data_IF_624716452072
#
_entry.id   IF_624716452072
#
_cell.length_a   1.000
_cell.length_b   1.000
_cell.length_c   1.000
_cell.angle_alpha   90.00
_cell.angle_beta   90.00
_cell.angle_gamma   90.00
#
_symmetry.space_group_name_H-M   'P 1'
#
loop_
_entity.id
_entity.type
_entity.pdbx_description
1 polymer ?
#
# COMPACT_ATOMS: atom_id res chain seq x y z
N UNK A 1 20.89 -4.44 -6.56
CA UNK A 1 20.50 -4.16 -8.06
C UNK A 1 19.55 -5.20 -8.02
N UNK A 2 17.91 -4.68 -7.95
CA UNK A 2 16.72 -5.46 -8.19
C UNK A 2 17.03 -6.12 -9.94
N UNK A 3 16.91 -7.07 -9.87
CA UNK A 3 16.97 -7.74 -11.12
C UNK A 3 15.10 -7.80 -11.87
N UNK A 4 15.89 -7.19 -13.15
CA UNK A 4 14.38 -7.64 -13.99
C UNK A 4 13.67 -8.39 -14.22
N UNK A 5 12.31 -8.80 -14.44
CA UNK A 5 11.46 -9.89 -14.66
C UNK A 5 11.62 -10.76 -15.60
N UNK A 6 12.57 -10.15 -16.50
CA UNK A 6 12.89 -10.87 -17.88
C UNK A 6 13.89 -11.38 -17.33
N UNK A 7 14.78 -11.24 -16.72
CA UNK A 7 16.49 -11.42 -16.11
C UNK A 7 16.27 -12.47 -15.36
N UNK A 8 15.25 -12.52 -13.96
CA UNK A 8 14.52 -13.58 -13.30
C UNK A 8 13.61 -14.67 -13.71
N UNK A 9 12.90 -14.55 -14.79
CA UNK A 9 12.80 -15.52 -15.61
C UNK A 9 13.57 -16.53 -16.90
N UNK A 10 14.55 -15.73 -16.95
CA UNK A 10 15.97 -16.70 -17.81
C UNK A 10 16.66 -17.57 -16.48
N UNK A 11 16.66 -16.40 -15.98
CA UNK A 11 17.25 -17.28 -14.61
C UNK A 11 16.88 -18.55 -13.99
N UNK A 12 15.49 -18.30 -13.95
CA UNK A 12 14.50 -19.28 -13.38
C UNK A 12 14.48 -20.50 -14.07
N UNK A 13 14.51 -20.36 -15.39
CA UNK A 13 14.77 -21.25 -16.51
C UNK A 13 15.88 -21.91 -16.43
N UNK A 14 17.24 -21.78 -16.55
CA UNK A 14 18.37 -21.90 -15.92
C UNK A 14 18.30 -23.05 -14.56
N UNK A 15 17.75 -22.41 -13.60
CA UNK A 15 17.56 -22.82 -11.99
C UNK A 15 16.74 -24.42 -12.89
N UNK A 16 15.48 -24.30 -13.16
CA UNK A 16 14.99 -25.28 -13.37
C UNK A 16 15.43 -26.48 -13.97
N UNK A 17 16.23 -26.56 -15.34
CA UNK A 17 16.83 -27.10 -15.91
C UNK A 17 18.23 -27.89 -15.27
N UNK A 18 18.94 -27.15 -14.50
CA UNK A 18 19.82 -27.31 -13.67
C UNK A 18 19.81 -27.91 -12.20
N UNK A 19 18.46 -28.06 -11.61
CA UNK A 19 18.21 -28.73 -10.91
C UNK A 19 17.18 -30.04 -11.10
N UNK A 20 16.73 -30.15 -12.34
CA UNK A 20 15.85 -31.17 -12.82
C UNK A 20 15.71 -32.77 -11.99
N UNK A 21 17.10 -32.96 -11.69
CA UNK A 21 17.37 -34.63 -11.46
C UNK A 21 17.76 -34.80 -10.05
N UNK A 22 17.63 -33.95 -9.10
CA UNK A 22 17.91 -33.32 -8.08
C UNK A 22 17.25 -34.48 -6.86
N UNK A 23 17.50 -35.03 -6.20
CA UNK A 23 16.97 -36.09 -5.44
C UNK A 23 17.26 -35.92 -3.87
N UNK A 24 18.35 -35.94 -3.30
CA UNK A 24 19.41 -36.02 -1.77
C UNK A 24 19.37 -34.92 -1.24
N UNK A 25 18.40 -34.72 -0.29
CA UNK A 25 18.23 -33.60 0.67
C UNK A 25 19.25 -32.91 1.55
N UNK A 26 20.24 -34.32 2.26
CA UNK A 26 21.86 -34.01 2.85
C UNK A 26 22.75 -33.36 2.06
N UNK A 27 22.68 -33.71 1.12
CA UNK A 27 23.85 -33.11 -0.41
C UNK A 27 23.26 -31.83 -0.91
N UNK A 28 21.97 -31.57 -1.39
CA UNK A 28 21.70 -30.72 -2.08
C UNK A 28 21.29 -29.75 -1.59
N UNK A 29 20.39 -29.60 -0.64
CA UNK A 29 19.50 -28.84 -0.08
C UNK A 29 20.14 -27.46 -0.16
N UNK A 30 20.95 -27.07 0.61
CA UNK A 30 21.70 -25.78 0.46
C UNK A 30 22.34 -25.62 -0.79
N UNK A 31 22.75 -26.03 -1.55
CA UNK A 31 23.22 -25.73 -2.77
C UNK A 31 21.80 -25.22 -3.65
N UNK A 32 21.09 -25.69 -3.64
CA UNK A 32 19.73 -25.72 -4.17
C UNK A 32 18.66 -24.40 -4.07
N UNK A 33 18.97 -24.40 -2.55
CA UNK A 33 18.19 -23.04 -1.99
C UNK A 33 18.95 -21.60 -2.82
N UNK A 34 20.19 -21.75 -2.28
CA UNK A 34 21.14 -20.65 -2.75
C UNK A 34 21.36 -20.18 -4.62
N UNK A 35 20.78 -21.34 -5.00
CA UNK A 35 20.52 -20.88 -6.06
C UNK A 35 19.35 -20.96 -6.55
N UNK A 36 18.64 -21.12 -5.98
CA UNK A 36 16.80 -20.75 -5.90
C UNK A 36 17.16 -18.96 -5.90
N UNK A 37 17.36 -18.99 -4.27
CA UNK A 37 17.58 -17.43 -3.62
C UNK A 37 18.16 -16.32 -5.19
N UNK A 38 19.27 -16.94 -5.67
CA UNK A 38 20.43 -16.28 -6.64
C UNK A 38 19.21 -16.15 -7.94
N UNK A 39 18.18 -17.29 -8.53
CA UNK A 39 17.55 -16.47 -9.37
C UNK A 39 16.71 -14.72 -9.20
N UNK A 40 16.75 -14.49 -8.13
CA UNK A 40 16.15 -13.46 -7.10
C UNK A 40 17.27 -12.46 -6.86
N UNK A 41 18.58 -12.48 -6.79
CA UNK A 41 19.44 -11.93 -6.78
C UNK A 41 20.06 -11.59 -5.20
N UNK A 42 19.45 -12.51 -4.62
CA UNK A 42 19.34 -12.65 -3.25
C UNK A 42 20.52 -13.30 -2.52
N UNK A 43 21.74 -12.33 -2.47
CA UNK A 43 23.12 -13.17 -2.52
C UNK A 43 22.86 -13.03 -0.50
N UNK A 44 23.70 -14.77 -0.56
CA UNK A 44 23.81 -15.70 0.68
C UNK A 44 24.60 -14.85 2.11
N UNK A 45 25.26 -13.78 1.51
CA UNK A 45 26.25 -12.86 2.76
C UNK A 45 25.58 -11.96 3.56
N UNK A 46 24.07 -11.93 3.47
CA UNK A 46 23.44 -10.43 3.87
C UNK A 46 22.10 -10.60 4.88
N UNK A 47 21.19 -12.29 4.56
CA UNK A 47 20.26 -12.24 4.70
C UNK A 47 19.32 -13.31 5.49
N UNK A 48 19.97 -14.66 5.31
CA UNK A 48 19.60 -15.88 5.60
C UNK A 48 20.12 -16.90 6.54
N UNK A 49 20.24 -17.19 7.97
CA UNK A 49 20.48 -18.75 8.56
C UNK A 49 20.08 -19.70 8.16
N UNK A 50 21.44 -20.75 7.79
CA UNK A 50 21.11 -21.95 7.59
C UNK A 50 21.14 -23.07 8.64
N UNK A 51 20.39 -23.82 8.62
CA UNK A 51 20.87 -24.87 9.62
C UNK A 51 19.95 -24.24 10.90
N UNK A 52 18.95 -23.39 11.36
CA UNK A 52 18.56 -22.76 12.77
C UNK A 52 17.99 -23.17 13.10
N UNK A 53 19.08 -23.35 14.64
CA UNK A 53 18.59 -24.65 15.49
C UNK A 53 17.53 -23.55 16.64
N UNK A 54 16.33 -24.16 16.79
CA UNK A 54 15.14 -23.89 17.40
C UNK A 54 14.72 -24.98 18.05
N UNK A 55 13.97 -24.48 19.17
CA UNK A 55 12.93 -24.69 20.03
C UNK A 55 11.60 -25.77 19.69
N UNK A 56 11.36 -26.87 19.34
CA UNK A 56 9.85 -26.98 18.95
C UNK A 56 9.30 -26.66 20.40
N UNK A 57 7.46 -27.51 19.90
CA UNK A 57 6.28 -27.07 20.78
C UNK A 57 6.93 -28.31 21.99
N UNK A 58 7.51 -29.11 21.50
CA UNK A 58 7.83 -30.18 22.76
C UNK A 58 9.07 -30.15 23.26
N UNK A 59 9.53 -29.19 23.20
CA UNK A 59 11.19 -29.00 23.95
C UNK A 59 12.06 -29.47 23.09
N UNK A 60 12.05 -30.34 22.03
CA UNK A 60 12.95 -30.52 20.98
C UNK A 60 13.35 -29.92 20.49
N UNK A 61 15.18 -30.31 20.31
CA UNK A 61 15.92 -29.59 19.57
C UNK A 61 15.37 -29.99 17.61
N UNK A 62 15.38 -29.07 17.01
CA UNK A 62 14.95 -28.85 15.39
C UNK A 62 15.46 -27.85 14.99
N UNK A 63 15.87 -27.92 13.38
CA UNK A 63 16.78 -27.45 12.74
C UNK A 63 15.97 -27.21 11.68
N UNK A 64 16.15 -25.71 11.26
CA UNK A 64 15.29 -24.60 10.05
C UNK A 64 15.88 -25.21 9.19
N UNK A 65 16.14 -25.70 7.91
CA UNK A 65 16.85 -25.70 7.05
C UNK A 65 17.20 -24.49 6.31
N UNK A 66 16.65 -23.31 6.01
CA UNK A 66 16.69 -21.77 5.84
C UNK A 66 15.54 -20.77 6.54
N UNK A 67 16.02 -19.77 7.33
CA UNK A 67 15.31 -18.95 7.58
C UNK A 67 15.98 -17.69 7.34
N UNK A 68 14.80 -16.77 6.56
CA UNK A 68 15.26 -15.60 6.97
C UNK A 68 13.94 -14.33 7.89
N UNK A 69 15.29 -13.94 9.01
CA UNK A 69 13.60 -13.69 9.93
C UNK A 69 13.20 -12.46 8.93
N UNK A 70 11.47 -12.72 9.41
CA UNK A 70 10.18 -11.72 9.43
C UNK A 70 10.07 -11.74 7.22
N UNK A 71 10.75 -12.43 7.65
CA UNK A 71 10.47 -12.70 5.40
C UNK A 71 9.75 -14.27 5.24
N UNK A 72 11.04 -15.53 5.22
CA UNK A 72 10.63 -16.46 4.76
C UNK A 72 11.35 -17.22 5.75
N UNK A 73 10.35 -18.57 6.23
CA UNK A 73 11.30 -20.02 6.29
C UNK A 73 11.39 -20.97 5.07
N UNK A 74 12.08 -21.46 4.63
CA UNK A 74 12.26 -23.12 4.17
C UNK A 74 12.52 -23.83 4.80
N UNK A 75 11.66 -25.27 4.29
CA UNK A 75 11.84 -26.45 5.02
C UNK A 75 12.11 -27.19 3.25
N UNK A 76 13.26 -28.23 3.17
CA UNK A 76 13.32 -28.77 2.42
C UNK A 76 13.26 -30.55 3.02
N UNK A 77 12.72 -31.11 1.76
CA UNK A 77 12.22 -33.02 1.89
C UNK A 77 13.33 -33.56 0.94
N UNK A 78 13.50 -34.95 0.80
CA UNK A 78 13.90 -35.96 0.24
C UNK A 78 13.16 -35.31 -1.07
N UNK A 79 13.03 -35.98 -2.46
CA UNK A 79 12.18 -36.03 -3.23
C UNK A 79 10.97 -37.03 -3.42
N UNK A 80 9.94 -36.86 -3.44
CA UNK A 80 8.88 -37.33 -3.38
C UNK A 80 7.99 -37.18 -1.73
N UNK A 81 8.76 -36.68 -0.63
CA UNK A 81 8.23 -36.83 0.39
C UNK A 81 7.00 -36.24 0.68
N UNK A 82 5.86 -36.10 2.00
CA UNK A 82 4.84 -35.80 1.74
C UNK A 82 5.02 -34.37 2.52
N UNK A 83 5.07 -33.06 1.49
CA UNK A 83 4.80 -31.61 1.92
C UNK A 83 4.04 -30.96 3.28
N UNK A 84 2.81 -31.50 3.47
CA UNK A 84 1.74 -30.87 4.12
C UNK A 84 2.39 -31.44 5.61
N UNK A 85 3.05 -32.78 5.62
CA UNK A 85 3.90 -33.14 6.89
C UNK A 85 4.94 -31.67 6.86
N UNK A 86 5.95 -31.12 6.50
CA UNK A 86 7.12 -30.96 6.34
C UNK A 86 6.50 -29.15 6.47
N UNK A 87 4.79 -28.85 6.02
CA UNK A 87 4.64 -27.64 6.82
C UNK A 87 4.13 -27.55 8.08
N UNK A 88 3.57 -28.91 8.71
CA UNK A 88 3.45 -28.67 10.13
C UNK A 88 4.63 -28.84 10.87
N UNK A 89 5.51 -29.34 10.52
CA UNK A 89 7.09 -28.79 10.80
C UNK A 89 7.42 -27.64 11.05
N UNK A 90 7.13 -27.30 9.87
CA UNK A 90 7.60 -25.85 10.02
C UNK A 90 6.80 -24.92 10.80
N UNK A 91 5.48 -24.93 10.96
CA UNK A 91 4.44 -24.57 11.88
C UNK A 91 5.28 -24.34 13.47
N UNK A 92 5.67 -25.60 13.58
CA UNK A 92 5.74 -26.16 15.12
C UNK A 92 7.59 -25.41 15.54
N UNK A 93 7.66 -24.91 14.44
CA UNK A 93 9.59 -23.70 14.91
C UNK A 93 8.50 -22.77 14.59
N UNK A 94 7.97 -22.29 14.34
CA UNK A 94 7.27 -20.72 14.85
C UNK A 94 7.50 -20.77 16.27
N UNK A 95 6.86 -21.58 17.25
CA UNK A 95 6.96 -21.14 18.40
C UNK A 95 8.14 -20.89 19.54
N UNK A 96 9.49 -21.28 18.95
CA UNK A 96 10.73 -21.27 19.33
C UNK A 96 11.48 -20.07 18.63
N UNK A 97 10.73 -19.44 17.59
CA UNK A 97 11.05 -17.58 17.08
C UNK A 97 10.67 -16.38 17.99
N UNK A 98 11.07 -15.30 18.26
CA UNK A 98 10.79 -14.30 18.63
C UNK A 98 9.92 -13.32 17.46
N UNK A 99 8.57 -12.64 18.31
CA UNK A 99 8.08 -11.84 16.87
C UNK A 99 8.51 -11.77 16.17
N UNK A 100 9.87 -10.78 16.30
CA UNK A 100 10.00 -10.12 15.00
C UNK A 100 10.97 -11.11 13.94
N UNK A 101 11.15 -12.23 14.14
CA UNK A 101 12.07 -13.17 13.75
C UNK A 101 10.53 -14.04 12.71
N UNK A 102 9.13 -14.02 13.33
CA UNK A 102 8.31 -14.76 12.58
C UNK A 102 8.48 -14.32 11.13
N UNK A 103 8.80 -15.48 10.49
CA UNK A 103 8.28 -15.32 8.45
C UNK A 103 7.11 -14.88 8.18
N UNK A 104 6.78 -14.26 7.26
CA UNK A 104 5.41 -13.89 6.30
C UNK A 104 4.98 -15.19 5.82
N UNK A 105 6.19 -15.86 5.31
CA UNK A 105 6.38 -17.32 4.34
C UNK A 105 6.52 -18.04 4.60
N UNK A 106 6.24 -19.05 4.41
CA UNK A 106 6.45 -20.91 4.75
C UNK A 106 6.81 -21.47 3.38
N UNK A 107 7.90 -21.67 2.78
CA UNK A 107 8.21 -22.65 1.55
C UNK A 107 8.78 -23.95 2.10
N UNK A 108 7.56 -24.42 2.01
CA UNK A 108 8.31 -26.62 1.59
C UNK A 108 8.48 -26.57 0.48
N UNK A 109 9.52 -27.68 0.30
CA UNK A 109 9.85 -28.46 -0.76
C UNK A 109 10.33 -29.45 -1.24
N UNK A 110 10.30 -30.74 -2.11
CA UNK A 110 10.83 -31.54 -2.33
C UNK A 110 12.08 -31.64 -3.80
N UNK A 111 12.38 -30.68 -3.88
CA UNK A 111 13.13 -30.09 -5.19
C UNK A 111 12.33 -30.29 -6.43
N UNK A 112 11.47 -31.22 -6.40
CA UNK A 112 10.37 -31.29 -7.41
C UNK A 112 9.47 -30.06 -7.37
N UNK A 113 8.69 -30.30 -6.38
CA UNK A 113 7.51 -29.60 -5.81
C UNK A 113 7.63 -28.39 -5.36
N UNK A 114 7.36 -27.29 -5.19
CA UNK A 114 6.99 -26.11 -4.14
C UNK A 114 5.53 -26.22 -3.96
N UNK A 115 5.73 -25.79 -2.23
CA UNK A 115 4.15 -25.54 -1.66
C UNK A 115 4.78 -24.11 -0.89
N UNK A 116 3.94 -23.08 -1.36
CA UNK A 116 4.32 -21.78 -0.42
C UNK A 116 3.11 -21.21 -0.30
N UNK A 117 2.84 -21.17 1.25
CA UNK A 117 2.29 -20.62 2.23
C UNK A 117 2.52 -18.91 2.36
N UNK A 118 1.65 -18.58 2.42
CA UNK A 118 1.33 -16.79 2.96
C UNK A 118 0.80 -16.99 4.55
N UNK A 119 1.28 -16.90 5.13
CA UNK A 119 0.89 -16.67 6.50
C UNK A 119 -0.04 -15.25 6.84
N UNK A 120 -0.67 -14.32 6.32
CA UNK A 120 -0.66 -13.39 6.19
C UNK A 120 -2.12 -13.19 5.18
N UNK A 121 -2.07 -13.81 4.11
CA UNK A 121 -2.98 -13.92 3.13
C UNK A 121 -4.24 -15.18 3.14
N UNK A 122 -3.29 -16.21 4.09
CA UNK A 122 -3.91 -17.45 4.28
C UNK A 122 -3.92 -18.21 3.46
N UNK A 123 -2.71 -17.70 2.33
CA UNK A 123 -2.98 -18.20 0.48
C UNK A 123 -2.08 -19.10 0.25
N UNK A 124 -2.38 -20.22 -0.22
CA UNK A 124 -1.08 -21.80 -0.65
C UNK A 124 -1.30 -21.83 -2.45
N UNK A 125 0.26 -21.48 -2.54
CA UNK A 125 0.46 -21.87 -4.15
C UNK A 125 1.33 -23.15 -4.50
N UNK A 126 0.92 -24.01 -5.02
CA UNK A 126 1.48 -25.27 -5.63
C UNK A 126 1.88 -25.12 -7.32
N UNK A 127 3.16 -25.55 -7.37
CA UNK A 127 3.36 -25.79 -8.09
C UNK A 127 5.05 -26.96 -8.33
N UNK A 128 4.94 -27.33 -9.82
CA UNK A 128 6.49 -28.24 -10.08
C UNK A 128 7.16 -27.02 -10.30
N UNK A 129 8.66 -27.56 -10.22
CA UNK A 129 9.92 -27.02 -10.32
C UNK A 129 10.09 -26.37 -12.18
N UNK A 130 9.59 -27.16 -13.18
CA UNK A 130 9.25 -26.81 -14.54
C UNK A 130 8.37 -25.65 -14.75
N UNK A 131 7.20 -25.50 -13.63
CA UNK A 131 6.45 -24.31 -13.92
C UNK A 131 7.07 -22.93 -12.87
N UNK A 132 8.45 -23.37 -12.51
CA UNK A 132 9.05 -22.02 -11.81
C UNK A 132 8.64 -20.72 -12.48
N UNK A 133 9.18 -20.64 -13.65
CA UNK A 133 9.11 -19.83 -14.75
C UNK A 133 7.98 -18.86 -14.56
N UNK A 134 6.73 -19.99 -14.71
CA UNK A 134 5.73 -18.97 -14.71
C UNK A 134 4.87 -18.47 -13.38
N UNK A 135 4.95 -19.09 -12.17
CA UNK A 135 5.53 -18.77 -11.00
C UNK A 135 6.31 -17.94 -10.11
N UNK A 136 7.49 -17.39 -10.99
CA UNK A 136 8.50 -15.90 -10.08
C UNK A 136 7.63 -15.12 -9.71
N UNK A 137 6.83 -15.00 -9.67
CA UNK A 137 6.14 -13.47 -9.08
C UNK A 137 5.37 -13.71 -7.93
N UNK A 138 4.84 -15.26 -7.79
CA UNK A 138 4.71 -15.45 -5.88
C UNK A 138 5.75 -14.76 -5.47
N UNK A 139 7.31 -14.88 -5.69
CA UNK A 139 8.08 -14.66 -4.93
C UNK A 139 8.90 -13.27 -4.80
N UNK A 140 7.91 -12.63 -5.79
CA UNK A 140 8.43 -11.02 -6.01
C UNK A 140 8.63 -10.44 -4.80
N UNK A 141 8.44 -10.58 -3.54
CA UNK A 141 8.80 -10.23 -2.00
C UNK A 141 10.30 -9.91 -1.87
N UNK A 142 10.68 -11.31 -1.99
CA UNK A 142 12.42 -11.58 -2.33
C UNK A 142 13.19 -10.26 -2.75
N UNK A 143 13.00 -9.71 -3.80
CA UNK A 143 13.61 -8.48 -4.14
C UNK A 143 13.32 -7.43 -3.42
N UNK A 144 12.89 -7.40 -2.53
CA UNK A 144 13.16 -6.29 -1.67
C UNK A 144 11.37 -5.41 -1.94
N UNK A 145 11.00 -5.72 -2.97
CA UNK A 145 9.98 -5.22 -3.47
C UNK A 145 8.58 -5.54 -2.33
N UNK A 146 8.61 -4.74 -1.39
CA UNK A 146 7.00 -4.91 -0.46
C UNK A 146 6.40 -4.37 -1.67
N UNK A 147 5.85 -5.14 -2.73
CA UNK A 147 4.86 -4.44 -3.89
C UNK A 147 3.27 -5.06 -2.82
N UNK A 148 3.11 -3.56 -2.20
CA UNK A 148 1.66 -3.77 -1.59
C UNK A 148 0.79 -3.55 -2.96
N UNK A 149 0.73 -4.68 -3.74
CA UNK A 149 -0.15 -4.56 -4.63
C UNK A 149 -1.57 -4.65 -3.80
N UNK A 150 -2.07 -3.56 -3.80
CA UNK A 150 -3.33 -3.23 -3.66
C UNK A 150 -4.22 -3.58 -4.91
N UNK A 151 -5.09 -4.65 -4.51
CA UNK A 151 -5.82 -5.58 -5.72
C UNK A 151 -7.19 -4.41 -5.38
N UNK A 152 -7.95 -3.68 -6.33
CA UNK A 152 -8.83 -3.02 -6.34
C UNK A 152 -10.68 -3.99 -6.05
N UNK A 153 -10.30 -5.58 -5.93
CA UNK A 153 -11.30 -5.97 -5.46
C UNK A 153 -10.72 -6.66 -4.20
N UNK A 154 -10.26 -5.98 -3.29
CA UNK A 154 -9.75 -6.46 -2.32
C UNK A 154 -10.74 -6.08 -1.09
N UNK A 155 -11.31 -7.58 -0.34
CA UNK A 155 -12.73 -7.32 0.40
C UNK A 155 -12.43 -6.14 0.90
N UNK A 156 -11.64 -5.02 1.46
CA UNK A 156 -11.58 -4.18 2.29
C UNK A 156 -11.76 -2.90 1.29
N UNK A 157 -11.16 -2.96 0.20
CA UNK A 157 -11.86 -1.99 -0.65
C UNK A 157 -13.24 -1.88 -1.01
N UNK A 158 -14.04 -2.89 -1.62
CA UNK A 158 -15.32 -3.15 -1.66
C UNK A 158 -16.13 -2.86 -0.43
N UNK A 159 -15.69 -3.19 0.79
CA UNK A 159 -16.50 -2.98 2.00
C UNK A 159 -16.47 -1.44 2.19
N UNK A 160 -14.91 -0.64 2.01
CA UNK A 160 -15.07 0.27 2.28
C UNK A 160 -15.88 1.63 1.47
N UNK A 161 -15.65 1.15 0.30
CA UNK A 161 -16.70 1.52 -1.06
C UNK A 161 -18.43 1.71 -0.58
N UNK A 162 -18.61 0.74 0.01
CA UNK A 162 -20.20 -0.02 0.26
C UNK A 162 -20.42 0.91 1.31
N UNK A 163 -19.95 0.92 2.33
CA UNK A 163 -20.12 2.06 3.41
C UNK A 163 -20.29 3.45 3.58
N UNK A 164 -19.27 4.22 2.87
CA UNK A 164 -19.47 5.59 1.80
C UNK A 164 -20.41 5.99 1.25
N UNK A 165 -20.67 4.45 0.15
CA UNK A 165 -21.93 5.27 -0.37
C UNK A 165 -23.13 4.70 0.20
N UNK A 166 -23.39 4.37 1.25
CA UNK A 166 -24.78 4.39 2.27
C UNK A 166 -25.02 5.37 2.85
N UNK A 167 -23.52 6.01 3.35
CA UNK A 167 -23.60 7.55 3.87
C UNK A 167 -24.12 8.50 2.95
N UNK A 168 -23.42 8.47 1.81
CA UNK A 168 -23.98 9.46 1.02
C UNK A 168 -25.40 9.21 1.13
N UNK A 169 -26.19 8.00 0.34
CA UNK A 169 -27.12 8.28 0.05
C UNK A 169 -28.15 8.25 0.97
N UNK A 170 -28.01 8.45 2.27
CA UNK A 170 -28.74 8.59 3.56
C UNK A 170 -28.72 10.18 3.96
N UNK A 171 -27.69 10.70 3.48
CA UNK A 171 -27.49 12.16 3.67
C UNK A 171 -28.38 12.74 2.41
N UNK A 172 -28.25 12.11 1.48
CA UNK A 172 -29.10 13.18 0.16
C UNK A 172 -30.88 12.39 0.05
N UNK A 173 -30.52 11.51 0.77
CA UNK A 173 -32.40 10.76 0.90
C UNK A 173 -32.74 12.21 2.15
N UNK A 174 -32.18 12.56 3.25
CA UNK A 174 -32.81 13.92 3.80
C UNK A 174 -32.82 15.57 3.48
N UNK A 175 -32.21 15.64 2.07
CA UNK A 175 -32.39 16.90 1.36
C UNK A 175 -30.96 17.50 1.53
N UNK A 176 -29.91 16.76 1.93
CA UNK A 176 -28.27 16.90 2.00
C UNK A 176 -27.86 16.45 0.42
N UNK A 177 -27.80 17.58 -0.03
CA UNK A 177 -27.28 17.05 -1.74
C UNK A 177 -26.57 17.84 -2.54
N UNK A 178 -26.11 17.84 -3.59
CA UNK A 178 -25.32 18.87 -4.47
C UNK A 178 -23.94 19.07 -4.26
N UNK A 179 -23.09 19.90 -4.34
CA UNK A 179 -22.10 20.31 -4.25
C UNK A 179 -21.57 20.15 -2.75
N UNK A 180 -22.54 20.61 -1.38
CA UNK A 180 -22.44 20.67 0.04
C UNK A 180 -22.08 18.89 0.64
N UNK A 181 -23.14 18.51 -0.22
CA UNK A 181 -23.06 16.45 -0.02
C UNK A 181 -21.60 15.82 -0.38
N UNK A 182 -21.24 16.25 -1.37
CA UNK A 182 -19.42 15.75 -1.95
C UNK A 182 -18.60 16.44 -1.40
N UNK A 183 -18.24 17.75 -0.97
CA UNK A 183 -17.40 18.18 -0.30
C UNK A 183 -17.51 17.65 1.12
N UNK A 184 -18.41 17.65 1.55
CA UNK A 184 -18.48 16.75 3.07
C UNK A 184 -18.34 15.62 3.21
N UNK A 185 -18.68 14.67 2.40
CA UNK A 185 -18.40 13.15 2.17
C UNK A 185 -16.75 13.32 2.11
N UNK A 186 -15.71 13.80 1.09
CA UNK A 186 -14.23 14.15 0.88
C UNK A 186 -13.88 14.64 1.94
N UNK A 187 -14.33 15.26 2.73
CA UNK A 187 -13.98 15.62 4.44
C UNK A 187 -13.75 14.67 5.32
N UNK A 188 -15.01 14.04 5.47
CA UNK A 188 -15.07 12.29 6.50
C UNK A 188 -14.32 11.60 5.65
N UNK A 189 -14.12 11.33 4.38
CA UNK A 189 -12.83 10.58 3.52
C UNK A 189 -11.63 10.89 4.46
N UNK A 190 -11.21 11.85 4.04
CA UNK A 190 -9.72 12.56 4.81
C UNK A 190 -10.13 12.00 6.18
N UNK A 191 -10.89 12.16 6.96
CA UNK A 191 -10.54 12.45 8.39
C UNK A 191 -10.13 10.81 8.79
N UNK A 192 -11.40 9.78 7.83
CA UNK A 192 -10.52 8.99 7.88
C UNK A 192 -10.06 7.80 8.02
N UNK A 193 -9.15 8.48 6.78
CA UNK A 193 -7.44 8.07 6.35
C UNK A 193 -7.11 8.96 7.32
N UNK A 194 -7.19 9.91 7.52
CA UNK A 194 -5.80 10.40 8.68
C UNK A 194 -5.34 9.98 10.33
N UNK A 195 -6.60 9.37 10.36
CA UNK A 195 -6.28 8.60 12.11
C UNK A 195 -5.93 7.15 11.26
N UNK A 196 -5.43 6.69 10.00
CA UNK A 196 -5.11 5.61 10.10
C UNK A 196 -3.64 5.45 9.74
N UNK A 197 -3.58 6.73 8.76
CA UNK A 197 -1.87 7.09 8.72
C UNK A 197 -1.14 7.94 9.66
N UNK A 198 -0.88 8.14 10.45
CA UNK A 198 -0.67 8.91 11.28
C UNK A 198 -0.86 10.62 11.36
N UNK A 199 -1.75 10.95 9.89
CA UNK A 199 -1.88 12.35 10.20
C UNK A 199 -2.66 12.77 11.90
N UNK A 200 -3.66 12.18 11.87
CA UNK A 200 -4.43 11.98 13.17
C UNK A 200 -3.24 11.37 14.03
N UNK A 201 -3.86 11.40 15.38
CA UNK A 201 -3.64 10.21 16.49
C UNK A 201 -4.05 8.93 15.72
N UNK A 202 -3.40 7.76 16.43
CA UNK A 202 -4.55 6.56 15.84
C UNK A 202 -6.12 6.51 16.73
N UNK A 203 -6.91 6.39 16.21
CA UNK A 203 -8.81 5.99 15.87
C UNK A 203 -8.89 7.95 16.62
N UNK A 204 -8.52 8.67 16.56
CA UNK A 204 -8.50 10.20 17.37
C UNK A 204 -9.82 10.47 16.63
N UNK A 205 -10.41 10.55 15.21
CA UNK A 205 -11.70 10.48 14.99
C UNK A 205 -12.73 9.44 15.00
N UNK A 206 -12.40 8.27 15.60
CA UNK A 206 -13.28 7.53 16.26
C UNK A 206 -13.96 7.90 17.25
N UNK A 207 -12.76 8.10 17.93
CA UNK A 207 -12.94 8.40 19.80
C UNK A 207 -13.51 9.76 19.78
N UNK A 208 -13.13 10.93 19.11
CA UNK A 208 -13.95 11.90 18.50
C UNK A 208 -15.59 11.78 18.73
N UNK A 209 -16.03 10.93 17.35
CA UNK A 209 -17.23 10.76 17.62
C UNK A 209 -18.03 10.16 18.57
N UNK A 210 -17.23 9.18 18.87
CA UNK A 210 -17.88 7.61 20.14
C UNK A 210 -17.96 8.50 21.01
N UNK A 211 -17.27 8.85 21.80
CA UNK A 211 -17.23 9.93 23.42
C UNK A 211 -17.88 11.13 23.02
N UNK A 212 -18.07 12.23 22.05
CA UNK A 212 -17.96 13.65 21.67
C UNK A 212 -19.42 13.68 21.70
N UNK A 213 -20.47 12.87 21.11
CA UNK A 213 -21.92 12.68 20.14
C UNK A 213 -22.41 12.01 21.36
N UNK A 214 -23.50 12.43 20.92
CA UNK A 214 -24.76 11.40 21.30
C UNK A 214 -24.98 10.45 20.88
N UNK A 215 -25.94 9.22 21.28
CA UNK A 215 -25.84 7.99 20.65
C UNK A 215 -26.99 8.53 19.47
N UNK A 216 -28.01 8.79 19.59
CA UNK A 216 -28.69 9.48 18.60
C UNK A 216 -28.56 10.18 17.46
N UNK A 217 -27.29 10.95 17.23
CA UNK A 217 -26.35 11.55 16.21
C UNK A 217 -27.01 13.07 16.16
N UNK A 218 -27.54 13.71 17.50
CA UNK A 218 -28.49 14.77 17.32
C UNK A 218 -27.26 15.64 17.06
N UNK A 219 -26.33 15.77 17.73
CA UNK A 219 -25.24 16.64 17.73
C UNK A 219 -23.80 16.24 17.16
N UNK A 220 -23.89 15.48 15.86
CA UNK A 220 -22.83 15.10 15.23
C UNK A 220 -22.41 15.94 14.66
N UNK A 221 -23.50 16.23 13.65
CA UNK A 221 -23.24 17.70 12.20
C UNK A 221 -22.15 18.70 12.64
N UNK A 222 -23.09 19.20 14.15
CA UNK A 222 -22.29 20.48 14.68
C UNK A 222 -21.08 20.03 15.53
N UNK A 223 -20.94 18.45 15.63
CA UNK A 223 -19.43 18.34 16.29
C UNK A 223 -18.26 18.00 14.77
N UNK A 224 -19.25 17.67 13.85
CA UNK A 224 -18.06 17.37 12.54
C UNK A 224 -17.69 18.83 12.26
N UNK A 225 -18.57 20.21 12.74
CA UNK A 225 -18.59 21.31 12.07
C UNK A 225 -17.31 22.49 12.78
N UNK A 226 -17.09 22.09 14.29
CA UNK A 226 -16.37 22.09 14.80
C UNK A 226 -15.13 21.49 14.47
N UNK A 227 -15.02 20.58 14.33
CA UNK A 227 -13.91 19.85 13.83
C UNK A 227 -13.26 20.32 12.85
N UNK A 228 -14.52 20.44 11.46
CA UNK A 228 -13.95 20.84 10.14
C UNK A 228 -13.46 22.42 10.55
N UNK A 229 -13.62 23.24 10.97
CA UNK A 229 -13.02 24.10 11.46
C UNK A 229 -11.21 24.62 11.99
N UNK A 230 -11.55 23.80 13.15
CA UNK A 230 -10.23 23.06 14.05
C UNK A 230 -9.20 23.12 12.72
N UNK A 231 -9.55 22.17 11.89
CA UNK A 231 -8.20 21.82 11.17
C UNK A 231 -8.34 22.19 9.92
N UNK A 232 -9.34 23.61 9.63
CA UNK A 232 -8.85 24.58 8.55
C UNK A 232 -8.39 25.65 9.52
N UNK A 233 -7.71 25.94 10.70
CA UNK A 233 -7.77 26.69 12.25
C UNK A 233 -6.24 26.37 12.35
N UNK A 234 -5.03 27.65 11.90
CA UNK A 234 -3.58 27.15 11.91
C UNK A 234 -3.65 27.27 13.84
N UNK A 235 -2.57 26.44 14.16
CA UNK A 235 -2.65 26.35 15.77
C UNK A 235 -1.75 27.46 16.50
N UNK A 236 -1.83 28.05 16.18
CA UNK A 236 -1.59 29.48 16.71
C UNK A 236 -2.52 30.74 16.79
N UNK A 237 -3.92 30.58 15.85
CA UNK A 237 -4.73 31.24 15.73
C UNK A 237 -5.74 30.36 16.62
N UNK A 238 -5.59 29.08 17.07
CA UNK A 238 -7.39 28.94 18.06
C UNK A 238 -7.42 29.69 19.15
N UNK A 239 -8.52 29.41 19.43
CA UNK A 239 -8.93 29.63 20.63
C UNK A 239 -7.68 28.88 21.94
N UNK A 240 -7.37 29.91 23.08
CA UNK A 240 -6.72 29.54 24.08
C UNK A 240 -7.45 28.68 25.04
N UNK A 241 -8.75 28.33 25.34
CA UNK A 241 -9.43 27.78 25.81
C UNK A 241 -10.44 26.75 24.75
N UNK A 242 -9.84 26.37 23.65
CA UNK A 242 -10.62 25.18 22.74
C UNK A 242 -10.31 23.91 23.86
N UNK A 243 -10.73 23.04 23.25
CA UNK A 243 -11.60 21.46 23.68
C UNK A 243 -10.28 20.91 23.40
N UNK A 244 -9.36 20.55 24.55
CA UNK A 244 -7.58 19.68 24.26
C UNK A 244 -8.01 18.53 23.57
N UNK A 245 -8.49 17.97 23.02
CA UNK A 245 -9.41 16.37 22.43
C UNK A 245 -9.39 17.18 21.47
N UNK A 246 -9.73 18.63 20.81
CA UNK A 246 -9.78 19.47 19.41
C UNK A 246 -8.64 20.01 18.90
N UNK A 247 -8.27 20.40 20.14
CA UNK A 247 -6.60 21.21 20.11
C UNK A 247 -5.55 20.42 19.55
N UNK A 248 -5.49 18.93 19.47
CA UNK A 248 -4.60 17.59 19.43
C UNK A 248 -4.84 17.50 17.71
N UNK A 249 -6.15 17.89 17.15
CA UNK A 249 -5.94 17.61 15.63
C UNK A 249 -5.17 18.83 14.91
N UNK A 250 -4.40 17.96 14.12
CA UNK A 250 -3.48 19.31 13.10
C UNK A 250 -4.42 19.90 12.46
N UNK A 251 -3.43 20.89 12.08
CA UNK A 251 -3.45 22.32 10.75
C UNK A 251 -3.54 21.38 9.29
N UNK A 252 -4.45 21.14 8.79
CA UNK A 252 -4.60 20.85 7.25
C UNK A 252 -5.15 22.12 5.86
N UNK A 253 -3.92 22.76 5.79
CA UNK A 253 -3.18 23.77 4.32
C UNK A 253 -4.20 24.35 3.94
N UNK A 254 -5.85 24.34 5.11
CA UNK A 254 -6.66 25.70 4.50
C UNK A 254 -7.77 24.67 3.01
N UNK A 255 -7.12 24.27 2.20
CA UNK A 255 -8.08 24.45 0.85
C UNK A 255 -9.47 23.32 0.98
N UNK A 256 -8.91 22.57 1.86
CA UNK A 256 -9.98 20.94 1.73
C UNK A 256 -11.26 21.53 3.04
N UNK A 257 -10.72 22.00 3.77
CA UNK A 257 -11.53 22.46 5.24
C UNK A 257 -12.28 24.02 5.27
N UNK A 258 -11.69 24.98 4.23
CA UNK A 258 -11.67 26.51 3.96
C UNK A 258 -13.07 26.95 3.60
N UNK A 259 -14.02 25.94 2.91
CA UNK A 259 -15.45 25.85 2.49
C UNK A 259 -16.35 26.10 3.56
N UNK A 260 -17.24 26.83 4.09
CA UNK A 260 -18.07 26.94 4.65
C UNK A 260 -19.27 26.10 4.10
N UNK A 261 -19.76 25.06 4.47
CA UNK A 261 -20.85 24.09 3.91
C UNK A 261 -22.19 24.65 4.92
N UNK A 262 -23.53 24.34 4.19
CA UNK A 262 -24.68 24.16 5.31
C UNK A 262 -24.74 23.21 6.28
N UNK A 263 -25.36 23.16 7.88
CA UNK A 263 -24.99 22.14 8.38
C UNK A 263 -25.91 20.79 7.90
N UNK A 264 -25.49 19.90 7.67
CA UNK A 264 -26.13 18.52 7.53
C UNK A 264 -27.14 18.04 9.18
N UNK A 265 -27.84 17.27 9.16
CA UNK A 265 -28.40 16.49 9.98
C UNK A 265 -28.12 14.67 9.83
N UNK A 266 -28.06 14.55 11.33
CA UNK A 266 -27.76 12.81 11.69
C UNK A 266 -28.73 12.52 12.36
N UNK A 267 -29.30 11.12 11.92
CA UNK A 267 -29.98 10.58 13.26
C UNK A 267 -28.91 9.46 13.42
N UNK A 268 -29.29 8.38 14.33
CA UNK A 268 -29.12 7.47 15.01
C UNK A 268 -27.94 6.61 13.86
N UNK A 269 -29.04 6.16 13.02
CA UNK A 269 -28.22 5.14 12.19
C UNK A 269 -27.42 5.65 11.50
N UNK A 270 -27.03 6.82 10.95
CA UNK A 270 -26.06 8.27 10.38
C UNK A 270 -25.21 7.89 10.93
N UNK A 271 -24.99 7.98 12.02
CA UNK A 271 -23.98 8.19 13.20
C UNK A 271 -23.22 6.13 13.04
N UNK A 272 -23.83 5.61 13.19
CA UNK A 272 -24.06 4.33 12.98
C UNK A 272 -23.08 4.04 11.75
N UNK A 273 -23.28 4.49 10.84
CA UNK A 273 -22.82 3.99 9.64
C UNK A 273 -21.47 4.81 9.50
N UNK A 274 -21.13 5.92 9.78
CA UNK A 274 -19.57 6.70 10.37
C UNK A 274 -18.97 6.00 11.11
N UNK A 275 -19.53 5.55 11.69
CA UNK A 275 -18.40 4.62 12.89
C UNK A 275 -17.88 3.60 12.35
N UNK A 276 -19.10 2.52 11.52
CA UNK A 276 -18.84 1.07 10.86
C UNK A 276 -17.58 1.88 9.68
N UNK A 277 -17.83 3.09 9.40
CA UNK A 277 -15.99 3.45 8.33
C UNK A 277 -15.21 3.30 9.22
N UNK A 278 -15.39 3.80 10.48
CA UNK A 278 -14.04 4.05 11.09
C UNK A 278 -13.09 2.52 11.88
N UNK A 279 -14.00 1.79 11.49
CA UNK A 279 -13.74 0.40 12.26
C UNK A 279 -12.46 -0.65 10.73
N UNK A 280 -13.09 0.50 9.77
CA UNK A 280 -12.12 -0.36 8.73
C UNK A 280 -10.38 0.54 8.75
N UNK A 281 -9.60 -0.70 8.59
CA UNK A 281 -8.30 -0.08 8.33
C UNK A 281 -8.04 0.65 7.21
N UNK A 282 -7.95 2.01 7.30
CA UNK A 282 -7.91 2.98 5.99
C UNK A 282 -6.45 3.05 5.19
N UNK A 283 -5.01 3.09 5.99
CA UNK A 283 -3.79 2.68 5.70
C UNK A 283 -3.67 1.67 5.00
N UNK A 284 -4.94 0.36 4.67
CA UNK A 284 -4.67 -0.20 3.71
C UNK A 284 -5.64 -0.01 2.36
N UNK A 285 -6.38 0.89 2.07
CA UNK A 285 -7.02 1.01 1.07
C UNK A 285 -6.51 2.28 0.17
N UNK A 286 -6.08 1.63 -0.73
CA UNK A 286 -5.07 2.22 -2.20
C UNK A 286 -6.55 4.11 -2.67
N UNK A 287 -5.52 5.12 -2.54
CA UNK A 287 -6.58 6.07 -3.08
C UNK A 287 -6.73 5.73 -4.75
N UNK A 288 -6.73 4.97 -5.23
CA UNK A 288 -7.03 5.07 -6.80
C UNK A 288 -8.37 4.28 -6.44
N UNK A 289 -9.24 3.73 -5.01
CA UNK A 289 -10.09 2.97 -5.44
C UNK A 289 -11.35 3.93 -5.07
N UNK A 290 -10.59 5.53 -5.03
CA UNK A 290 -11.79 6.30 -4.46
C UNK A 290 -12.66 6.57 -5.91
N UNK A 291 -12.28 6.55 -6.91
CA UNK A 291 -13.07 6.44 -8.07
C UNK A 291 -14.31 5.40 -8.43
N UNK A 292 -13.78 4.22 -8.15
CA UNK A 292 -14.80 2.90 -7.72
C UNK A 292 -16.10 3.24 -6.40
N UNK A 293 -15.34 4.05 -5.53
CA UNK A 293 -16.54 4.14 -4.27
C UNK A 293 -17.04 5.09 -4.69
N UNK A 294 -16.79 5.85 -5.55
CA UNK A 294 -17.52 7.58 -5.54
C UNK A 294 -18.48 7.09 -6.98
N UNK A 295 -17.96 6.09 -8.18
CA UNK A 295 -18.89 5.62 -9.14
C UNK A 295 -20.30 5.07 -8.71
N UNK A 296 -20.01 4.28 -7.33
CA UNK A 296 -20.74 3.81 -6.88
C UNK A 296 -22.30 4.02 -6.39
N UNK A 297 -22.16 5.79 -6.14
CA UNK A 297 -23.05 6.46 -5.46
C UNK A 297 -23.68 7.23 -6.57
N UNK A 298 -22.92 7.76 -8.42
CA UNK A 298 -23.39 8.46 -9.13
C UNK A 298 -24.77 7.43 -9.69
N UNK A 299 -25.52 8.49 -10.39
CA UNK A 299 -26.73 7.85 -10.81
C UNK A 299 -26.64 7.05 -12.25
N UNK A 300 -26.69 5.84 -12.24
CA UNK A 300 -26.88 4.53 -13.67
C UNK A 300 -26.60 5.44 -14.80
N UNK A 301 -27.68 6.64 -14.91
CA UNK A 301 -27.74 6.96 -16.15
C UNK A 301 -26.85 8.58 -16.16
N UNK A 302 -26.48 8.92 -15.68
CA UNK A 302 -25.51 9.87 -15.72
C UNK A 302 -24.26 9.36 -15.59
N UNK A 303 -23.40 8.42 -14.63
CA UNK A 303 -22.56 7.21 -14.96
C UNK A 303 -22.12 7.31 -16.82
N UNK A 304 -23.53 6.99 -17.24
CA UNK A 304 -23.29 5.91 -18.56
C UNK A 304 -23.65 7.54 -19.23
N UNK A 305 -23.87 8.27 -19.65
CA UNK A 305 -23.79 9.51 -19.89
C UNK A 305 -22.19 10.44 -20.46
N UNK A 306 -21.80 10.40 -19.32
CA UNK A 306 -20.59 10.88 -18.75
C UNK A 306 -19.56 10.20 -19.11
N UNK A 307 -19.74 9.22 -19.56
CA UNK A 307 -18.46 8.22 -19.88
C UNK A 307 -17.52 8.05 -18.95
N UNK A 308 -18.59 7.85 -17.20
CA UNK A 308 -17.78 7.80 -15.79
C UNK A 308 -17.00 6.72 -15.61
N UNK A 309 -16.28 5.57 -16.23
CA UNK A 309 -15.88 4.77 -16.33
C UNK A 309 -14.27 4.86 -15.56
N UNK A 310 -14.27 4.17 -14.30
CA UNK A 310 -12.78 4.26 -13.99
C UNK A 310 -11.58 3.34 -14.86
N UNK A 311 -10.52 3.47 -14.90
CA UNK A 311 -9.65 3.43 -15.40
C UNK A 311 -8.46 2.45 -14.46
N UNK A 312 -8.63 1.36 -14.29
CA UNK A 312 -7.91 0.20 -13.69
C UNK A 312 -6.01 0.76 -13.50
N UNK A 313 -5.65 0.43 -12.29
CA UNK A 313 -4.15 0.33 -12.04
C UNK A 313 -3.62 -0.06 -13.35
N UNK A 314 -3.88 -1.70 -13.22
CA UNK A 314 -3.51 -2.45 -14.63
C UNK A 314 -3.53 -1.79 -16.15
N UNK A 315 -4.43 -0.88 -16.16
CA UNK A 315 -4.74 -0.17 -17.66
C UNK A 315 -3.44 0.79 -17.64
N UNK A 316 -3.81 1.86 -16.39
CA UNK A 316 -2.65 2.76 -16.42
C UNK A 316 -1.09 2.22 -16.32
N UNK A 317 -1.04 1.11 -15.61
CA UNK A 317 0.31 1.00 -16.14
C UNK A 317 0.90 0.49 -17.05
N UNK A 318 -0.26 0.11 -18.12
CA UNK A 318 0.21 -0.46 -19.31
C UNK A 318 0.54 1.41 -20.18
N UNK A 319 -0.20 1.69 -20.26
CA UNK A 319 0.30 3.22 -21.24
C UNK A 319 1.51 3.87 -19.91
N UNK A 320 1.57 4.24 -18.89
CA UNK A 320 2.48 5.17 -18.33
C UNK A 320 3.88 4.60 -18.48
N UNK A 321 4.28 3.38 -18.54
CA UNK A 321 4.93 2.79 -18.19
C UNK A 321 6.30 2.43 -20.11
N UNK A 322 5.46 2.61 -21.33
CA UNK A 322 6.18 2.68 -22.37
C UNK A 322 5.93 4.19 -22.72
N UNK A 323 5.25 4.85 -22.32
CA UNK A 323 5.05 6.25 -22.34
C UNK A 323 6.34 6.95 -21.68
N UNK A 324 6.68 6.75 -20.16
CA UNK A 324 7.99 7.44 -19.84
C UNK A 324 9.05 6.54 -18.76
N UNK A 325 7.91 5.87 -18.06
CA UNK A 325 8.20 5.19 -16.45
C UNK A 325 9.26 4.43 -16.87
N UNK A 326 9.35 3.37 -18.14
CA UNK A 326 10.08 2.16 -18.12
C UNK A 326 11.61 3.24 -18.84
N UNK A 327 11.29 4.25 -19.53
CA UNK A 327 12.57 4.67 -19.53
C UNK A 327 13.30 5.99 -18.46
N UNK A 328 12.76 5.99 -17.78
CA UNK A 328 13.22 6.90 -16.31
C UNK A 328 13.95 5.58 -15.72
N UNK A 329 13.27 4.10 -15.65
CA UNK A 329 13.81 3.51 -14.47
C UNK A 329 14.90 3.11 -15.33
N UNK A 330 14.90 2.79 -16.68
CA UNK A 330 15.95 2.34 -17.64
C UNK A 330 17.51 3.39 -17.41
N UNK A 331 16.68 4.81 -17.42
CA UNK A 331 18.20 5.28 -17.31
C UNK A 331 18.64 5.58 -15.88
N UNK A 332 17.92 5.79 -14.98
CA UNK A 332 18.19 5.29 -13.16
C UNK A 332 19.24 4.17 -13.69
N UNK A 333 18.96 3.08 -13.83
CA UNK A 333 19.11 1.92 -13.87
C UNK A 333 20.96 1.89 -14.40
N UNK A 334 21.30 2.68 -15.41
CA UNK A 334 22.48 3.16 -16.32
C UNK A 334 23.59 3.99 -15.17
N UNK A 335 23.02 4.75 -14.54
CA UNK A 335 23.40 6.01 -13.77
C UNK A 335 23.24 5.38 -12.48
N UNK A 336 23.16 5.33 -11.71
CA UNK A 336 22.59 4.60 -10.22
C UNK A 336 23.79 4.55 -9.24
N UNK A 337 25.17 4.71 -10.21
CA UNK A 337 26.43 3.98 -9.41
C UNK A 337 27.16 5.39 -9.48
N UNK A 338 26.83 6.04 -10.17
CA UNK A 338 27.44 7.54 -10.83
C UNK A 338 27.06 8.89 -9.84
N UNK A 339 27.52 9.23 -9.23
CA UNK A 339 27.49 9.99 -7.88
C UNK A 339 27.07 11.60 -7.98
N UNK A 340 27.85 11.65 -9.68
CA UNK A 340 27.51 13.37 -10.01
C UNK A 340 26.56 13.06 -11.46
N UNK A 341 26.00 11.95 -11.76
CA UNK A 341 24.80 12.19 -12.94
C UNK A 341 23.43 11.69 -11.84
N UNK A 342 23.49 11.24 -10.66
CA UNK A 342 22.52 11.08 -10.06
C UNK A 342 21.29 12.66 -9.57
N UNK A 343 22.20 13.78 -9.02
CA UNK A 343 21.70 15.11 -8.92
C UNK A 343 20.74 15.83 -9.74
N UNK A 344 21.79 15.33 -10.58
CA UNK A 344 21.18 16.00 -12.59
C UNK A 344 19.92 15.13 -12.77
N UNK A 345 19.85 13.72 -12.33
CA UNK A 345 18.39 12.99 -12.97
C UNK A 345 17.38 13.20 -11.77
N UNK A 346 17.79 13.30 -10.57
CA UNK A 346 16.92 13.77 -9.59
C UNK A 346 16.34 15.00 -10.21
N UNK A 347 16.81 16.12 -10.31
CA UNK A 347 16.62 17.31 -10.69
C UNK A 347 15.39 17.43 -11.99
N UNK A 348 15.73 16.55 -12.89
CA UNK A 348 15.08 16.05 -14.16
C UNK A 348 13.96 15.81 -13.87
N UNK A 349 13.60 14.56 -13.19
CA UNK A 349 12.68 14.34 -12.65
C UNK A 349 11.76 14.97 -11.71
N UNK A 350 12.10 16.13 -10.78
CA UNK A 350 11.25 17.06 -10.18
C UNK A 350 10.74 18.77 -11.27
N UNK A 351 11.57 18.49 -12.29
CA UNK A 351 10.79 19.20 -13.14
C UNK A 351 10.00 18.59 -14.30
N UNK A 352 9.70 17.36 -14.22
CA UNK A 352 8.34 17.01 -15.11
C UNK A 352 7.16 17.63 -14.76
N UNK A 353 5.71 17.55 -15.69
CA UNK A 353 4.91 18.27 -15.05
C UNK A 353 3.74 16.91 -15.96
N UNK A 354 2.58 16.48 -15.21
CA UNK A 354 1.99 15.70 -16.07
C UNK A 354 0.68 16.70 -15.95
N UNK A 355 -0.49 16.30 -16.80
CA UNK A 355 -0.91 16.68 -17.38
C UNK A 355 -2.40 15.38 -17.82
N UNK A 356 -2.95 15.48 -17.21
CA UNK A 356 -4.65 14.45 -17.37
C UNK A 356 -5.75 15.58 -17.65
N UNK A 357 -6.40 15.82 -19.21
CA UNK A 357 -7.39 16.95 -19.31
C UNK A 357 -8.72 16.42 -18.76
N UNK A 358 -9.10 15.02 -18.98
CA UNK A 358 -10.34 14.52 -18.20
C UNK A 358 -10.02 13.54 -17.23
N UNK A 359 -9.52 14.04 -16.18
CA UNK A 359 -8.93 13.34 -14.99
C UNK A 359 -9.93 12.49 -14.18
N UNK A 360 -10.98 12.85 -14.18
CA UNK A 360 -12.06 12.36 -13.20
C UNK A 360 -11.76 11.96 -11.89
N UNK A 361 -11.79 10.94 -11.37
CA UNK A 361 -11.19 11.16 -9.43
C UNK A 361 -9.92 11.13 -9.75
N UNK A 362 -9.20 11.83 -10.68
CA UNK A 362 -7.04 11.70 -11.36
C UNK A 362 -6.39 10.43 -10.59
N UNK A 363 -6.70 8.98 -11.16
CA UNK A 363 -6.38 7.87 -11.12
C UNK A 363 -5.07 7.95 -11.51
N UNK A 364 -5.31 8.16 -12.83
CA UNK A 364 -3.73 8.40 -13.69
C UNK A 364 -2.61 8.97 -12.90
N UNK A 365 -3.03 10.43 -12.37
CA UNK A 365 -1.89 11.43 -11.49
C UNK A 365 -2.25 10.96 -10.51
N UNK A 366 -2.76 9.94 -9.53
CA UNK A 366 -2.03 9.43 -8.46
C UNK A 366 -1.13 8.34 -8.79
N UNK A 367 -1.74 7.21 -9.54
CA UNK A 367 -0.93 6.22 -10.09
C UNK A 367 0.66 7.00 -10.47
N UNK A 368 0.57 7.90 -11.26
CA UNK A 368 1.75 8.30 -12.19
C UNK A 368 2.41 8.92 -10.64
N UNK A 369 2.31 9.72 -9.56
CA UNK A 369 2.73 10.24 -8.38
C UNK A 369 3.44 9.34 -7.90
N UNK A 370 2.72 8.08 -7.41
CA UNK A 370 3.57 7.24 -6.81
C UNK A 370 4.13 6.28 -7.36
N UNK A 371 4.59 6.32 -8.98
CA UNK A 371 5.48 4.92 -9.22
C UNK A 371 7.01 6.25 -8.99
N UNK A 372 6.26 7.87 -9.13
CA UNK A 372 7.43 8.39 -9.53
C UNK A 372 8.26 8.97 -8.65
N UNK A 373 7.21 8.95 -7.11
CA UNK A 373 7.56 8.55 -5.92
C UNK A 373 8.80 7.62 -4.91
N UNK A 374 8.29 6.45 -5.93
CA UNK A 374 9.38 5.17 -5.74
C UNK A 374 10.08 5.31 -6.53
N UNK A 375 10.49 5.95 -7.49
CA UNK A 375 11.73 5.67 -8.61
C UNK A 375 12.53 7.29 -7.46
N UNK A 376 11.71 8.49 -7.44
CA UNK A 376 12.49 8.97 -6.01
C UNK A 376 13.38 8.49 -4.91
N UNK A 377 12.63 7.71 -4.44
CA UNK A 377 13.37 7.15 -3.18
C UNK A 377 14.47 5.93 -3.36
N UNK A 378 14.34 5.42 -4.53
CA UNK A 378 15.71 4.73 -5.45
C UNK A 378 16.86 5.01 -5.78
N UNK A 379 16.07 6.88 -5.81
CA UNK A 379 17.40 7.33 -6.22
C UNK A 379 18.17 8.32 -4.79
N UNK A 380 16.99 8.38 -4.03
CA UNK A 380 17.97 8.98 -2.89
C UNK A 380 18.33 7.60 -1.75
N UNK A 381 17.91 6.54 -2.03
CA UNK A 381 18.53 5.24 -1.23
C UNK A 381 20.01 4.92 -2.00
N UNK A 382 20.06 5.39 -3.77
CA UNK A 382 21.39 5.25 -4.27
C UNK A 382 22.46 6.49 -4.13
N UNK A 383 21.97 7.44 -3.79
CA UNK A 383 22.89 8.74 -3.29
C UNK A 383 23.44 8.12 -2.04
N UNK A 384 22.70 8.30 -1.26
CA UNK A 384 23.37 7.94 0.45
C UNK A 384 23.45 6.71 1.02
N UNK A 385 23.65 5.92 0.13
CA UNK A 385 24.42 4.68 0.27
C UNK A 385 24.96 4.53 1.60
N UNK A 386 25.57 5.53 1.82
CA UNK A 386 27.12 5.14 3.06
C UNK A 386 27.05 5.78 4.07
N UNK A 387 25.73 6.14 4.60
CA UNK A 387 25.23 7.04 5.71
C UNK A 387 26.12 8.02 5.99
N UNK A 388 26.18 9.05 5.05
CA UNK A 388 26.04 10.85 5.02
C UNK A 388 24.79 11.16 5.72
N UNK A 389 24.56 11.48 6.95
CA UNK A 389 23.61 11.71 8.03
C UNK A 389 22.53 12.67 7.26
N UNK A 390 21.82 12.43 6.48
CA UNK A 390 20.61 13.37 6.01
C UNK A 390 19.82 13.41 7.55
N UNK A 391 19.79 14.47 7.88
CA UNK A 391 18.93 14.96 9.38
C UNK A 391 17.69 14.96 8.85
N UNK A 392 17.21 15.50 7.98
CA UNK A 392 15.68 15.64 7.97
C UNK A 392 15.84 15.16 6.09
N UNK A 393 14.80 13.98 6.20
CA UNK A 393 13.97 13.47 4.71
C UNK A 393 13.77 14.66 4.01
N UNK A 394 13.06 15.20 4.70
CA UNK A 394 12.21 16.21 3.96
C UNK A 394 13.03 17.76 3.06
N UNK A 395 14.43 17.68 3.79
CA UNK A 395 15.47 18.33 2.95
C UNK A 395 15.46 17.64 1.32
N UNK A 396 15.31 16.68 0.64
CA UNK A 396 15.86 15.50 0.45
C UNK A 396 14.98 15.40 -0.43
N UNK A 397 13.80 15.09 -0.44
CA UNK A 397 12.32 14.75 -1.19
C UNK A 397 12.45 16.53 -2.27
N UNK A 398 12.36 16.18 -3.16
CA UNK A 398 11.67 17.22 -3.88
C UNK A 398 10.55 17.29 -5.50
N UNK A 399 10.06 16.19 -5.01
CA UNK A 399 8.85 15.66 -5.97
C UNK A 399 7.49 16.21 -5.09
N UNK A 400 6.79 16.62 -5.48
CA UNK A 400 5.69 17.18 -4.69
C UNK A 400 3.98 17.04 -5.41
N UNK A 401 2.90 17.11 -5.15
CA UNK A 401 1.26 17.20 -6.03
C UNK A 401 1.44 17.93 -6.82
N UNK A 402 1.90 19.33 -7.26
CA UNK A 402 2.05 20.50 -7.52
C UNK A 402 2.92 19.96 -9.06
N UNK A 403 3.39 18.79 -9.33
CA UNK A 403 3.59 18.38 -10.44
C UNK A 403 2.57 17.41 -11.21
N UNK A 404 1.80 17.84 -10.59
CA UNK A 404 0.22 16.81 -11.15
C UNK A 404 -0.75 18.06 -11.39
N UNK A 405 -1.25 17.85 -12.91
CA UNK A 405 -2.22 18.83 -13.83
C UNK A 405 -3.80 18.12 -13.80
N UNK A 406 -4.41 18.12 -13.61
CA UNK A 406 -5.81 17.56 -14.23
C UNK A 406 -6.97 18.93 -14.43
N UNK A 407 -7.53 17.90 -15.15
CA UNK A 407 -9.07 19.00 -15.63
C UNK A 407 -10.03 18.02 -15.77
N UNK A 408 -11.06 18.36 -14.80
CA UNK A 408 -12.29 17.69 -15.16
C UNK A 408 -13.51 18.67 -15.13
N UNK A 409 -14.50 18.05 -15.67
CA UNK A 409 -16.09 18.96 -15.77
C UNK A 409 -16.32 18.84 -14.55
N UNK A 410 -16.46 18.01 -13.97
CA UNK A 410 -17.45 17.23 -12.73
C UNK A 410 -17.40 17.97 -11.46
N UNK A 411 -17.30 18.80 -10.35
CA UNK A 411 -16.54 19.08 -9.26
C UNK A 411 -16.73 17.83 -8.79
N UNK A 412 -17.42 16.87 -8.15
CA UNK A 412 -17.18 15.60 -7.00
C UNK A 412 -15.94 14.85 -7.92
N UNK A 413 -15.68 14.47 -9.03
CA UNK A 413 -14.48 13.66 -9.41
C UNK A 413 -12.79 14.50 -9.11
N UNK A 414 -13.51 15.74 -9.27
CA UNK A 414 -12.22 16.67 -9.24
C UNK A 414 -11.69 17.07 -7.85
N UNK A 415 -12.65 17.10 -7.06
CA UNK A 415 -12.26 17.02 -5.40
C UNK A 415 -11.67 15.87 -5.33
N UNK A 416 -12.24 14.65 -5.22
CA UNK A 416 -11.69 13.27 -5.04
C UNK A 416 -10.06 13.13 -5.41
N UNK A 417 -10.22 13.45 -7.05
CA UNK A 417 -8.95 13.85 -6.91
C UNK A 417 -7.46 14.62 -6.44
N UNK A 418 -7.89 15.65 -6.32
CA UNK A 418 -7.15 16.94 -4.84
C UNK A 418 -7.05 15.80 -3.64
N UNK A 419 -7.96 15.26 -2.84
CA UNK A 419 -7.70 14.62 -1.94
C UNK A 419 -6.61 13.21 -1.79
N UNK A 420 -7.52 12.67 -3.30
CA UNK A 420 -6.50 11.39 -3.26
C UNK A 420 -4.71 11.72 -3.74
N UNK A 421 -4.83 13.14 -4.12
CA UNK A 421 -3.72 13.57 -4.34
C UNK A 421 -2.80 13.79 -2.92
N UNK A 422 -3.48 14.36 -1.89
CA UNK A 422 -2.44 14.77 -0.38
C UNK A 422 -2.68 13.09 0.01
N UNK A 423 -3.66 12.81 -0.15
CA UNK A 423 -3.33 10.98 0.55
C UNK A 423 -2.46 10.16 -0.24
N UNK A 424 -2.11 10.18 -1.28
CA UNK A 424 -1.02 9.33 -1.72
C UNK A 424 0.04 10.32 -1.67
N UNK A 425 0.58 11.36 -1.38
CA UNK A 425 1.76 12.27 -1.04
C UNK A 425 2.00 11.93 0.53
N UNK A 426 1.17 11.49 1.50
CA UNK A 426 1.39 11.15 2.33
C UNK A 426 1.43 9.75 2.93
N UNK A 427 1.10 8.75 2.26
CA UNK A 427 1.26 7.53 2.24
C UNK A 427 3.11 7.28 1.67
N UNK A 428 3.15 8.16 0.84
CA UNK A 428 4.84 7.91 -0.30
C UNK A 428 5.72 8.42 0.86
N UNK A 429 5.14 9.49 2.03
CA UNK A 429 6.43 10.13 3.15
C UNK A 429 6.00 9.34 4.09
N UNK A 430 5.43 8.43 4.61
CA UNK A 430 5.93 7.19 5.55
C UNK A 430 6.96 6.02 5.33
N UNK A 431 6.95 6.03 3.84
CA UNK A 431 8.18 4.86 2.78
C UNK A 431 9.28 5.13 3.38
#
# INVERSE_FOLDING_TARGET
MALSWNEIKERATKFSKEWEDTQNEEADAKPFLIEFFNVFGVNRKKFATFEHRVKKLDERDGYIDLLWKGTILVEMKSRGKNLDKAFVQAKDYLHGLKQHELPKYILVSDFENFKLHDLEEENIVEFKLHDLVNNVQNFGYLLGYQKKIYKEQDPANIKAAELMGKLHDRLKEIGYDGHPLEVYLVRLLFCLFAEDTTIFNKQQFQDFITNRTNEDGSDLAPKLQELFQVLDTPTEKRFKNLDEQLAEFPYVNGKLFQEILPMASFDSKMRLALLECCYIDWSKISPAIFGSMFQSVMNPKERRNLGAHYTSETNILKLIKPLFLDELWAEFETIKSNKNKLPEFHKKISELKFLDPACGCGNFLVITYRELRLLEIAILRATYKNGQGVLDIQEIIWLDVDMMGGIEYEEFPARIAEVAMWLIDHQMNMQ
#
